data_IF_606477276200
#
_entry.id   IF_606477276200
#
_cell.length_a   1.000
_cell.length_b   1.000
_cell.length_c   1.000
_cell.angle_alpha   90.00
_cell.angle_beta   90.00
_cell.angle_gamma   90.00
#
_symmetry.space_group_name_H-M   'P 1'
#
loop_
_entity.id
_entity.type
_entity.pdbx_description
1 polymer ?
#
# COMPACT_ATOMS: atom_id res chain seq x y z
N UNK A 1 4.75 -2.56 -9.42
CA UNK A 1 5.79 -3.44 -8.64
C UNK A 1 6.71 -3.80 -10.18
N UNK A 2 7.87 -3.50 -9.78
CA UNK A 2 9.55 -4.13 -10.50
C UNK A 2 9.52 -5.71 -10.47
N UNK A 3 9.72 -6.00 -11.25
CA UNK A 3 10.72 -7.08 -11.48
C UNK A 3 12.56 -6.70 -11.36
N UNK A 4 13.33 -7.53 -11.17
CA UNK A 4 14.70 -7.27 -10.56
C UNK A 4 15.51 -8.18 -11.55
N UNK A 5 16.53 -8.27 -11.47
CA UNK A 5 17.81 -9.32 -12.71
C UNK A 5 18.98 -9.83 -11.17
N UNK A 6 18.87 -10.93 -11.19
CA UNK A 6 19.51 -11.32 -10.53
C UNK A 6 21.30 -11.60 -11.46
N UNK A 7 22.29 -11.97 -10.46
CA UNK A 7 23.82 -11.44 -11.13
C UNK A 7 23.99 -12.72 -11.97
N UNK A 8 22.94 -14.04 -11.96
CA UNK A 8 22.57 -15.05 -13.24
C UNK A 8 21.95 -14.54 -14.01
N UNK A 9 21.61 -13.41 -14.49
CA UNK A 9 20.36 -13.29 -15.22
C UNK A 9 18.78 -13.52 -15.52
N UNK A 10 18.53 -14.31 -14.15
CA UNK A 10 17.44 -14.76 -13.82
C UNK A 10 16.36 -13.30 -13.10
N UNK A 11 15.53 -13.30 -13.56
CA UNK A 11 14.31 -12.15 -12.76
C UNK A 11 13.95 -12.64 -11.46
N UNK A 12 14.22 -11.68 -11.03
CA UNK A 12 13.37 -11.51 -9.46
C UNK A 12 12.44 -11.10 -9.17
N UNK A 13 11.23 -11.25 -8.48
CA UNK A 13 10.17 -10.39 -8.04
C UNK A 13 10.24 -9.90 -6.70
N UNK A 14 9.74 -8.73 -6.72
CA UNK A 14 10.00 -7.73 -5.51
C UNK A 14 9.54 -8.81 -3.84
N UNK A 15 8.67 -9.98 -3.90
CA UNK A 15 9.21 -10.75 -2.35
C UNK A 15 10.38 -12.05 -2.83
N UNK A 16 10.95 -11.93 -3.97
CA UNK A 16 12.18 -13.35 -3.93
C UNK A 16 12.83 -12.99 -2.42
N UNK A 17 13.38 -14.19 -1.66
CA UNK A 17 14.51 -14.16 -0.54
C UNK A 17 15.40 -15.42 -1.52
N UNK A 18 15.13 -15.78 -2.49
CA UNK A 18 16.40 -16.46 -2.89
C UNK A 18 16.10 -16.66 -4.70
N UNK A 19 17.27 -16.63 -5.38
CA UNK A 19 16.76 -17.05 -7.27
C UNK A 19 16.18 -18.21 -7.09
N UNK A 20 15.36 -18.60 -7.78
CA UNK A 20 15.25 -19.85 -8.19
C UNK A 20 16.28 -20.42 -9.22
N UNK A 21 16.45 -20.23 -9.63
CA UNK A 21 17.41 -20.02 -11.23
C UNK A 21 18.93 -21.05 -10.53
N UNK A 22 19.47 -20.17 -9.88
CA UNK A 22 20.95 -20.20 -8.60
C UNK A 22 20.73 -20.45 -7.32
N UNK A 23 20.34 -20.19 -6.48
CA UNK A 23 20.19 -20.78 -5.49
C UNK A 23 20.47 -19.23 -4.39
N UNK A 24 20.86 -18.59 -5.08
CA UNK A 24 21.77 -17.55 -4.93
C UNK A 24 20.61 -16.54 -3.60
N UNK A 25 21.04 -16.32 -2.36
CA UNK A 25 20.32 -15.26 -1.26
C UNK A 25 19.96 -13.95 -2.46
N UNK A 26 18.77 -13.80 -2.02
CA UNK A 26 18.17 -12.56 -2.47
C UNK A 26 17.64 -11.59 -1.80
N UNK A 27 17.21 -10.31 -1.41
CA UNK A 27 16.98 -9.30 -0.84
C UNK A 27 16.59 -7.91 -1.17
N UNK A 28 15.52 -7.42 -0.75
CA UNK A 28 15.45 -5.74 -0.87
C UNK A 28 16.64 -4.96 0.06
N UNK A 29 17.79 -3.97 -0.94
CA UNK A 29 18.55 -3.45 -0.81
C UNK A 29 17.89 -2.07 -0.73
N UNK A 30 18.23 -1.20 0.62
CA UNK A 30 17.25 0.05 0.81
C UNK A 30 18.40 1.21 -0.47
N UNK A 31 19.87 1.13 -0.07
CA UNK A 31 20.94 2.08 -0.94
C UNK A 31 20.52 1.89 -2.45
N UNK A 32 19.83 0.39 -3.00
CA UNK A 32 19.78 0.68 -4.77
C UNK A 32 17.77 0.61 -4.96
N UNK A 33 17.23 0.65 -4.03
CA UNK A 33 15.69 0.43 -3.92
C UNK A 33 15.54 -0.29 -4.68
N UNK A 34 16.11 -1.87 -4.53
CA UNK A 34 15.71 -3.05 -5.37
C UNK A 34 15.77 -4.49 -4.87
N UNK A 35 15.56 -5.27 -5.53
CA UNK A 35 15.76 -6.64 -5.30
C UNK A 35 16.93 -7.19 -5.68
N UNK A 36 17.81 -7.56 -4.86
CA UNK A 36 19.28 -7.38 -5.42
C UNK A 36 19.77 -9.12 -5.30
N UNK A 37 20.83 -9.90 -6.06
CA UNK A 37 21.60 -10.90 -5.19
C UNK A 37 22.57 -10.37 -4.51
N UNK A 38 23.08 -11.31 -3.30
CA UNK A 38 23.83 -11.25 -2.33
C UNK A 38 24.68 -11.96 -2.74
N UNK A 39 25.77 -12.03 -2.93
CA UNK A 39 27.46 -12.66 -2.77
C UNK A 39 27.10 -13.65 -1.50
N UNK A 40 28.12 -15.02 -1.41
CA UNK A 40 28.43 -15.27 -0.47
C UNK A 40 29.20 -14.55 0.78
N UNK A 41 29.80 -13.63 0.52
CA UNK A 41 30.75 -12.38 1.23
C UNK A 41 29.72 -11.42 1.88
N UNK A 42 28.08 -11.56 1.60
CA UNK A 42 27.46 -10.75 1.63
C UNK A 42 27.32 -9.19 0.97
N UNK A 43 28.43 -8.97 -0.26
CA UNK A 43 28.19 -8.02 -1.12
C UNK A 43 26.64 -7.75 -1.71
N UNK A 44 26.43 -6.60 -1.67
CA UNK A 44 25.34 -6.69 -3.05
C UNK A 44 26.27 -6.24 -4.27
N UNK A 45 25.12 -7.44 -5.22
CA UNK A 45 25.60 -7.97 -6.88
C UNK A 45 24.98 -6.62 -7.58
N UNK A 46 24.19 -5.67 -7.24
CA UNK A 46 24.05 -4.84 -8.12
C UNK A 46 25.11 -3.82 -8.00
N UNK A 47 25.50 -3.76 -9.67
CA UNK A 47 26.41 -2.92 -10.31
C UNK A 47 26.34 -1.70 -9.74
N UNK A 48 27.70 -0.78 -9.05
CA UNK A 48 27.63 0.04 -8.54
C UNK A 48 27.78 0.09 -6.75
N UNK A 49 26.74 -1.53 -6.60
CA UNK A 49 26.57 -0.61 -4.87
C UNK A 49 27.71 -0.75 -4.04
N UNK A 50 28.06 -1.53 -4.10
CA UNK A 50 29.44 -1.92 -3.17
C UNK A 50 29.39 -2.40 -1.74
N UNK A 51 27.95 -2.07 -1.26
CA UNK A 51 27.46 -2.67 -0.05
C UNK A 51 27.90 -3.31 0.66
N UNK A 52 28.20 -4.31 1.90
CA UNK A 52 27.46 -5.25 2.61
C UNK A 52 26.83 -5.48 3.17
N UNK A 53 25.73 -6.97 2.79
CA UNK A 53 24.59 -6.61 3.78
C UNK A 53 24.26 -8.03 4.22
N UNK A 54 23.87 -7.97 5.43
CA UNK A 54 23.02 -8.61 6.24
C UNK A 54 21.41 -9.17 6.33
N UNK A 55 21.03 -10.10 6.26
CA UNK A 55 19.51 -10.32 6.73
C UNK A 55 19.05 -9.13 7.73
N UNK A 56 17.70 -8.67 7.74
CA UNK A 56 17.15 -8.40 8.48
C UNK A 56 16.93 -9.02 9.86
N UNK A 57 17.00 -8.82 11.00
CA UNK A 57 16.94 -9.79 12.57
C UNK A 57 15.38 -10.50 12.05
N UNK A 58 13.89 -9.79 12.10
CA UNK A 58 13.29 -10.24 11.84
C UNK A 58 13.05 -11.31 10.13
N UNK A 59 13.82 -10.78 9.15
CA UNK A 59 13.55 -12.01 8.29
C UNK A 59 14.32 -12.84 8.31
N UNK A 60 15.42 -13.13 9.14
CA UNK A 60 16.65 -14.02 9.61
C UNK A 60 15.41 -15.33 10.70
N UNK A 61 14.95 -14.45 11.29
CA UNK A 61 14.24 -15.18 12.60
C UNK A 61 12.66 -16.05 12.40
N UNK A 62 12.13 -15.42 11.50
CA UNK A 62 10.91 -14.95 11.41
C UNK A 62 10.58 -15.17 9.79
N UNK A 63 11.13 -14.87 9.17
CA UNK A 63 11.14 -15.14 7.13
C UNK A 63 9.79 -13.80 7.11
N UNK A 64 9.19 -12.77 7.62
CA UNK A 64 8.03 -11.99 7.51
C UNK A 64 8.68 -10.46 6.54
N UNK A 65 9.80 -10.37 6.22
CA UNK A 65 10.39 -9.62 5.34
C UNK A 65 11.45 -10.00 4.80
N UNK A 66 12.21 -9.75 2.96
CA UNK A 66 12.88 -10.02 2.47
C UNK A 66 14.08 -9.10 2.55
N UNK A 67 13.93 -7.67 3.13
CA UNK A 67 14.91 -7.08 3.38
C UNK A 67 16.49 -7.16 3.96
N UNK A 68 17.21 -6.39 3.38
CA UNK A 68 19.04 -6.79 3.85
C UNK A 68 18.87 -5.09 4.31
N UNK A 69 19.75 -5.46 5.71
CA UNK A 69 20.59 -4.30 5.87
C UNK A 69 21.67 -3.96 5.91
N UNK A 70 22.47 -3.33 6.17
CA UNK A 70 24.06 -2.89 6.54
C UNK A 70 24.57 -4.04 7.38
N UNK A 71 25.53 -4.74 6.78
CA UNK A 71 26.48 -5.46 8.07
C UNK A 71 27.32 -4.57 8.90
N UNK A 72 27.10 -3.32 8.63
CA UNK A 72 27.89 -2.66 9.80
C UNK A 72 26.95 -2.38 10.83
N UNK A 73 25.64 -2.47 10.73
CA UNK A 73 24.43 -2.02 11.82
C UNK A 73 24.75 -3.20 12.86
N UNK A 74 25.19 -4.41 12.85
CA UNK A 74 25.61 -5.52 13.96
C UNK A 74 24.49 -6.53 14.02
N UNK A 75 24.18 -7.34 14.86
CA UNK A 75 23.55 -8.07 15.10
C UNK A 75 21.85 -7.95 15.44
N UNK A 76 20.74 -8.31 15.09
CA UNK A 76 19.66 -8.31 15.60
C UNK A 76 19.27 -6.51 14.76
N UNK A 77 20.23 -5.96 14.26
CA UNK A 77 19.19 -5.20 13.03
C UNK A 77 17.66 -5.37 12.56
N UNK A 78 16.96 -4.71 12.51
CA UNK A 78 15.80 -4.38 12.01
C UNK A 78 15.83 -3.31 10.82
N UNK A 79 15.42 -4.20 9.35
CA UNK A 79 15.01 -2.88 8.55
C UNK A 79 14.16 -1.75 8.58
N UNK A 80 14.04 -0.76 7.82
CA UNK A 80 13.06 0.82 8.71
C UNK A 80 11.81 0.24 8.35
N UNK A 81 11.29 -0.97 7.75
CA UNK A 81 9.95 -1.38 7.45
C UNK A 81 9.59 -2.16 8.85
N UNK A 82 10.08 -3.09 9.40
CA UNK A 82 10.16 -3.70 10.50
C UNK A 82 10.60 -2.95 11.69
N UNK A 83 11.53 -2.04 11.70
CA UNK A 83 11.45 -0.90 13.04
C UNK A 83 10.16 0.18 13.25
N UNK A 84 9.15 -0.03 11.99
CA UNK A 84 8.01 0.85 11.73
C UNK A 84 7.13 0.10 12.38
N UNK A 85 7.16 -1.57 12.64
CA UNK A 85 5.87 -2.24 13.36
C UNK A 85 6.45 -2.16 15.04
N UNK A 86 5.58 -1.28 15.71
CA UNK A 86 5.91 -1.05 17.43
C UNK A 86 5.41 -2.44 17.83
N UNK A 87 4.24 -2.92 17.75
CA UNK A 87 3.72 -4.33 18.17
C UNK A 87 3.90 -4.93 16.97
N UNK A 88 4.53 -6.17 17.19
CA UNK A 88 4.45 -7.93 16.42
C UNK A 88 3.98 -8.55 17.21
N UNK A 89 2.91 -9.34 16.61
CA UNK A 89 2.13 -10.55 17.20
C UNK A 89 2.98 -11.93 17.88
N UNK A 90 2.75 -12.18 18.42
CA UNK A 90 3.65 -13.71 19.44
C UNK A 90 4.12 -14.64 18.04
N UNK A 91 5.03 -14.65 17.91
CA UNK A 91 5.67 -15.54 16.60
C UNK A 91 5.57 -16.87 16.78
N UNK A 92 5.24 -17.60 18.20
CA UNK A 92 5.31 -18.83 18.92
C UNK A 92 4.20 -19.52 18.33
N UNK A 93 2.90 -19.12 17.92
CA UNK A 93 1.67 -18.90 17.51
C UNK A 93 2.09 -19.23 16.32
N UNK A 94 1.92 -20.51 15.35
CA UNK A 94 2.56 -20.73 13.81
C UNK A 94 1.49 -19.88 13.04
N UNK A 95 0.23 -19.51 13.69
CA UNK A 95 -1.35 -18.82 13.05
C UNK A 95 -0.69 -17.49 12.88
N UNK A 96 0.19 -16.50 14.08
CA UNK A 96 -0.10 -15.23 13.93
C UNK A 96 0.98 -15.13 13.10
N UNK A 97 2.26 -15.87 13.09
CA UNK A 97 3.35 -16.06 12.57
C UNK A 97 3.25 -16.00 10.63
N UNK A 98 2.20 -16.64 10.19
CA UNK A 98 1.59 -16.90 9.24
C UNK A 98 0.70 -15.81 8.97
N UNK A 99 0.20 -14.93 9.79
CA UNK A 99 -0.67 -13.42 9.08
C UNK A 99 0.49 -12.53 9.45
N UNK A 100 1.24 -12.39 10.41
CA UNK A 100 2.26 -11.49 10.06
C UNK A 100 2.80 -11.42 8.99
N UNK A 101 3.32 -12.38 8.84
CA UNK A 101 4.06 -12.37 6.61
C UNK A 101 3.13 -12.19 5.84
N UNK A 102 2.18 -12.20 5.99
CA UNK A 102 1.30 -11.63 5.12
C UNK A 102 0.54 -10.04 5.19
N UNK A 103 0.45 -9.34 6.42
CA UNK A 103 0.56 -8.43 6.93
C UNK A 103 2.00 -7.64 6.48
N UNK A 104 2.79 -8.04 6.72
CA UNK A 104 4.19 -7.38 6.61
C UNK A 104 4.49 -7.11 4.92
N UNK A 105 4.03 -8.30 4.23
CA UNK A 105 4.18 -8.16 2.67
C UNK A 105 2.99 -7.01 1.78
N UNK A 106 2.26 -6.85 2.96
CA UNK A 106 1.32 -6.11 2.53
C UNK A 106 1.25 -4.50 2.52
N UNK A 107 2.48 -4.26 4.40
CA UNK A 107 3.16 -2.37 4.62
C UNK A 107 4.14 -2.39 3.58
N UNK A 108 5.08 -3.86 3.26
CA UNK A 108 6.45 -3.52 1.84
C UNK A 108 5.77 -3.02 0.76
N UNK A 109 5.12 -3.49 0.79
CA UNK A 109 4.22 -2.72 -0.94
C UNK A 109 3.86 -1.80 -0.65
N UNK A 110 2.97 -1.34 0.37
CA UNK A 110 2.83 -0.06 0.27
C UNK A 110 3.77 0.96 0.60
N UNK A 111 4.87 1.19 1.78
CA UNK A 111 6.04 1.83 1.80
C UNK A 111 6.69 1.45 0.28
N UNK A 112 6.79 0.52 -0.71
CA UNK A 112 7.36 1.15 -2.11
C UNK A 112 6.33 1.91 -2.47
N UNK A 113 4.62 1.63 -2.67
CA UNK A 113 3.93 3.12 -3.23
C UNK A 113 4.47 4.19 -2.97
N UNK A 114 4.46 4.52 -1.25
CA UNK A 114 4.50 5.97 -0.78
C UNK A 114 5.80 6.69 -1.77
N UNK A 115 6.89 5.78 -1.61
CA UNK A 115 8.18 6.21 -2.49
C UNK A 115 8.38 6.41 -3.81
N UNK A 116 7.32 5.65 -4.11
CA UNK A 116 6.76 5.98 -5.96
C UNK A 116 6.53 6.92 -5.70
N UNK A 117 5.39 7.55 -4.88
CA UNK A 117 4.44 8.61 -5.28
C UNK A 117 5.33 9.90 -4.65
N UNK A 118 6.28 9.53 -4.05
CA UNK A 118 7.41 10.50 -3.61
C UNK A 118 7.10 10.75 -2.32
N UNK A 119 6.53 10.12 -1.32
CA UNK A 119 6.84 10.22 0.32
C UNK A 119 8.01 9.84 0.56
N UNK A 120 8.68 11.03 1.46
CA UNK A 120 9.24 10.46 1.82
C UNK A 120 10.24 10.10 3.38
N UNK A 121 10.76 9.05 3.76
CA UNK A 121 11.06 8.38 4.70
C UNK A 121 10.83 9.74 5.93
N UNK A 122 11.66 11.16 5.53
CA UNK A 122 11.67 12.28 6.55
C UNK A 122 9.83 12.97 7.19
N UNK A 123 9.11 12.53 6.08
CA UNK A 123 7.70 12.93 5.82
C UNK A 123 7.01 11.56 7.00
N UNK A 124 7.99 10.32 6.81
CA UNK A 124 6.85 9.52 7.61
C UNK A 124 7.82 9.29 8.71
N UNK A 125 8.64 9.68 9.47
CA UNK A 125 9.69 9.24 10.46
C UNK A 125 8.97 10.80 11.23
N UNK A 126 8.68 11.69 10.56
CA UNK A 126 8.39 13.27 12.09
C UNK A 126 6.92 12.88 12.69
N UNK A 127 7.18 13.76 13.41
CA UNK A 127 6.18 13.13 14.78
C UNK A 127 5.14 14.13 14.55
N UNK A 128 3.86 12.90 14.83
CA UNK A 128 4.13 11.59 14.97
C UNK A 128 4.18 11.03 14.25
N UNK A 129 5.49 9.79 14.41
CA UNK A 129 5.51 9.08 12.95
C UNK A 129 4.46 7.85 12.46
N UNK A 130 4.57 7.34 11.17
CA UNK A 130 4.30 6.79 10.41
C UNK A 130 5.04 4.92 11.43
N UNK A 131 3.56 4.25 12.18
CA UNK A 131 3.66 3.33 13.03
C UNK A 131 2.41 1.97 12.91
N UNK A 132 3.17 0.86 12.67
CA UNK A 132 1.96 -0.17 12.34
C UNK A 132 1.62 -1.27 14.10
N UNK A 133 0.57 -1.83 14.87
CA UNK A 133 0.35 -2.42 15.09
C UNK A 133 -0.60 -3.69 14.77
N UNK A 134 0.27 -4.62 14.55
CA UNK A 134 -0.30 -6.30 14.46
C UNK A 134 -0.76 -6.74 15.42
N UNK A 135 -2.44 -7.32 15.95
CA UNK A 135 -2.95 -7.49 17.11
C UNK A 135 -3.96 -8.41 16.63
N UNK A 136 -3.89 -10.02 17.53
CA UNK A 136 -4.84 -10.35 17.67
C UNK A 136 -5.88 -10.05 18.48
N UNK A 137 -7.31 -10.61 17.83
CA UNK A 137 -8.58 -10.90 19.09
C UNK A 137 -8.14 -11.42 20.21
N UNK A 138 -8.68 -11.24 21.27
CA UNK A 138 -8.55 -11.81 22.58
C UNK A 138 -9.93 -12.28 22.78
N UNK A 139 -10.50 -13.61 23.75
CA UNK A 139 -11.58 -13.56 24.03
C UNK A 139 -12.35 -12.16 24.93
N UNK A 140 -11.70 -11.48 25.36
CA UNK A 140 -12.18 -10.49 26.03
C UNK A 140 -12.11 -8.98 25.37
N UNK A 141 -11.62 -9.25 24.01
CA UNK A 141 -11.14 -7.56 22.97
C UNK A 141 -11.29 -7.99 22.37
N UNK A 142 -11.96 -7.19 21.43
CA UNK A 142 -11.99 -6.80 19.38
C UNK A 142 -11.01 -6.44 19.35
N UNK A 143 -10.09 -6.45 18.45
CA UNK A 143 -9.31 -5.38 18.04
C UNK A 143 -9.74 -4.84 16.49
N UNK A 144 -9.78 -3.23 16.96
CA UNK A 144 -10.79 -2.48 15.84
C UNK A 144 -9.28 -2.15 14.81
N UNK A 145 -9.76 -2.17 13.29
CA UNK A 145 -8.53 -1.72 12.49
C UNK A 145 -9.04 -0.31 12.13
N UNK A 146 -7.70 0.20 12.34
CA UNK A 146 -8.14 1.91 12.03
C UNK A 146 -6.25 2.69 12.16
N UNK A 147 -6.47 3.76 11.88
CA UNK A 147 -5.28 4.72 12.49
C UNK A 147 -5.96 5.82 13.10
N UNK A 148 -5.06 5.44 14.38
CA UNK A 148 -4.77 6.99 15.58
C UNK A 148 -3.79 7.60 15.59
N UNK A 149 -3.26 9.28 15.45
CA UNK A 149 -1.94 9.42 16.07
C UNK A 149 -0.78 8.85 15.13
N UNK A 150 -0.63 8.51 14.02
CA UNK A 150 0.50 8.83 13.36
C UNK A 150 0.24 6.47 13.57
N UNK A 151 -0.36 6.12 14.24
CA UNK A 151 -0.37 4.20 14.25
C UNK A 151 -1.52 3.73 13.78
N UNK A 152 -1.22 3.24 12.23
CA UNK A 152 -2.36 2.12 11.51
C UNK A 152 -2.17 0.73 12.60
N UNK A 153 -3.01 0.21 13.03
CA UNK A 153 -3.86 -0.64 13.77
C UNK A 153 -4.24 -1.67 12.73
N UNK A 154 -3.76 -3.19 12.81
CA UNK A 154 -4.35 -3.97 12.29
C UNK A 154 -4.64 -5.46 12.88
N UNK A 155 -5.98 -5.90 12.61
CA UNK A 155 -6.45 -6.90 13.31
C UNK A 155 -6.03 -8.24 12.16
N UNK A 156 -4.75 -8.84 12.87
CA UNK A 156 -4.22 -10.74 12.20
C UNK A 156 -5.48 -11.33 11.36
N UNK A 157 -6.56 -11.11 11.72
CA UNK A 157 -7.90 -11.56 11.48
C UNK A 157 -7.77 -11.28 10.03
N UNK A 158 -7.31 -10.00 9.48
CA UNK A 158 -7.72 -9.43 8.08
C UNK A 158 -6.88 -10.13 7.07
N UNK A 159 -5.65 -10.87 8.18
CA UNK A 159 -4.84 -11.74 6.83
C UNK A 159 -5.35 -13.39 6.65
N UNK A 160 -6.17 -13.41 7.26
CA UNK A 160 -7.19 -14.72 6.90
C UNK A 160 -7.90 -14.93 5.50
N UNK A 161 -7.73 -15.10 4.23
CA UNK A 161 -8.43 -14.87 3.52
C UNK A 161 -9.98 -15.59 3.58
N UNK A 162 -10.14 -16.30 4.50
CA UNK A 162 -11.69 -16.66 5.06
C UNK A 162 -12.82 -15.72 5.66
N UNK A 163 -11.80 -14.72 6.59
CA UNK A 163 -12.76 -13.47 6.72
C UNK A 163 -12.40 -12.73 6.19
N UNK A 164 -11.34 -12.47 5.36
CA UNK A 164 -11.55 -11.22 4.62
C UNK A 164 -12.75 -11.54 3.49
N UNK A 165 -12.53 -12.77 2.60
CA UNK A 165 -14.21 -13.55 1.60
C UNK A 165 -15.61 -13.10 2.16
N UNK A 166 -15.56 -13.20 3.91
CA UNK A 166 -16.84 -12.86 4.70
C UNK A 166 -16.86 -11.20 4.90
N UNK A 167 -15.86 -10.85 5.01
CA UNK A 167 -15.78 -9.01 5.08
C UNK A 167 -16.36 -8.31 3.86
N UNK A 168 -15.56 -9.11 2.66
CA UNK A 168 -16.19 -8.32 1.16
C UNK A 168 -17.66 -9.31 0.92
N UNK A 169 -18.24 -9.85 1.24
CA UNK A 169 -19.83 -10.27 1.07
C UNK A 169 -20.70 -9.28 1.88
N UNK A 170 -20.38 -9.69 3.22
CA UNK A 170 -21.00 -8.55 4.04
C UNK A 170 -20.98 -6.84 3.73
N UNK A 171 -20.20 -6.32 3.44
CA UNK A 171 -20.02 -4.62 3.31
C UNK A 171 -19.82 -4.66 1.47
N UNK A 172 -20.36 -6.01 0.58
CA UNK A 172 -20.78 -5.49 -0.50
C UNK A 172 -19.52 -4.58 -1.33
N UNK A 173 -18.31 -5.03 -0.61
CA UNK A 173 -17.26 -4.71 -0.97
C UNK A 173 -16.76 -5.53 -2.64
N UNK A 174 -16.19 -4.81 -3.61
CA UNK A 174 -15.98 -5.14 -4.95
C UNK A 174 -14.45 -6.56 -4.81
N UNK A 175 -13.36 -5.98 -3.87
CA UNK A 175 -12.50 -6.34 -3.51
C UNK A 175 -12.11 -5.87 -1.71
N UNK A 176 -11.44 -6.85 -1.29
CA UNK A 176 -10.73 -7.09 -0.21
C UNK A 176 -9.68 -7.87 0.18
N UNK A 177 -8.63 -6.83 0.11
CA UNK A 177 -7.13 -7.33 0.08
C UNK A 177 -6.48 -6.22 1.61
N UNK A 178 -5.10 -7.19 1.68
CA UNK A 178 -4.51 -6.72 2.87
C UNK A 178 -3.82 -5.25 2.77
N UNK A 179 -3.44 -4.96 1.41
CA UNK A 179 -2.80 -3.75 0.96
C UNK A 179 -3.89 -2.84 0.43
N UNK A 180 -5.37 -2.91 0.39
CA UNK A 180 -6.25 -2.05 0.40
C UNK A 180 -6.35 -1.54 1.15
N UNK A 181 -6.34 -2.44 2.69
CA UNK A 181 -6.75 -1.39 4.05
C UNK A 181 -5.54 -0.45 4.09
N UNK A 182 -4.15 -1.56 4.23
CA UNK A 182 -2.96 -0.35 4.51
C UNK A 182 -3.17 0.46 3.53
N UNK A 183 -3.60 0.88 2.43
CA UNK A 183 -3.95 1.85 1.34
C UNK A 183 -4.76 2.92 1.98
N UNK A 184 -6.22 2.70 2.48
CA UNK A 184 -6.93 3.39 3.03
C UNK A 184 -6.25 4.06 4.76
N UNK A 185 -5.56 3.18 5.46
CA UNK A 185 -5.10 3.45 6.62
C UNK A 185 -4.15 4.78 6.84
N UNK A 186 -3.34 4.78 5.31
CA UNK A 186 -2.67 5.27 4.74
C UNK A 186 -3.02 6.71 4.45
N UNK A 187 -4.04 6.57 3.79
CA UNK A 187 -4.83 7.58 3.67
C UNK A 187 -5.26 8.39 4.67
N UNK A 188 -5.75 8.59 5.71
CA UNK A 188 -5.95 8.96 6.97
C UNK A 188 -4.46 9.87 7.88
N UNK A 189 -3.44 8.76 8.03
CA UNK A 189 -2.17 9.17 7.84
C UNK A 189 -1.93 10.20 7.12
N UNK A 190 -2.06 10.19 5.83
CA UNK A 190 -1.36 11.40 4.98
C UNK A 190 -2.20 12.52 4.70
N UNK A 191 -4.09 12.03 5.17
CA UNK A 191 -4.78 13.32 5.38
C UNK A 191 -3.82 14.31 6.54
N UNK A 192 -3.81 13.44 7.96
CA UNK A 192 -2.89 13.94 8.99
C UNK A 192 -1.77 14.91 8.90
N UNK A 193 -1.22 14.30 8.01
CA UNK A 193 0.17 14.66 7.31
C UNK A 193 0.77 16.26 6.37
N UNK A 194 -0.67 15.86 5.70
CA UNK A 194 -0.59 16.60 4.49
C UNK A 194 -1.32 17.36 4.21
N UNK A 195 -2.86 17.22 5.02
CA UNK A 195 -4.31 18.19 4.71
C UNK A 195 -4.23 18.77 6.23
N UNK A 196 -4.12 18.20 7.26
CA UNK A 196 -5.01 19.23 8.79
C UNK A 196 -4.81 20.17 8.97
N UNK A 197 -3.30 20.53 8.85
CA UNK A 197 -3.03 21.77 9.56
C UNK A 197 -1.97 22.53 8.16
N UNK A 198 -2.04 22.34 7.20
CA UNK A 198 -1.55 22.86 5.61
C UNK A 198 -2.50 23.43 5.22
N UNK A 199 -2.57 24.65 4.21
CA UNK A 199 -2.61 25.27 3.10
C UNK A 199 -4.06 24.31 2.36
N UNK A 200 -3.66 23.14 1.76
CA UNK A 200 -4.62 22.38 1.34
C UNK A 200 -6.12 21.93 1.79
N UNK A 201 -6.23 22.51 3.40
CA UNK A 201 -7.13 21.91 3.97
C UNK A 201 -8.68 22.37 3.95
N UNK A 202 -8.96 23.81 3.41
CA UNK A 202 -10.40 24.22 3.25
C UNK A 202 -10.78 23.91 1.23
N UNK A 203 -9.52 23.47 0.35
CA UNK A 203 -9.85 23.01 -0.51
C UNK A 203 -10.21 21.20 -0.02
N UNK A 204 -9.82 20.39 0.72
CA UNK A 204 -10.06 19.46 1.36
C UNK A 204 -11.75 19.31 1.39
N UNK A 205 -12.05 20.69 2.44
CA UNK A 205 -13.72 20.85 2.77
C UNK A 205 -14.43 21.20 1.59
N UNK A 206 -13.91 21.57 0.77
CA UNK A 206 -14.95 22.01 -0.45
C UNK A 206 -15.13 21.30 -1.26
N UNK A 207 -14.08 20.01 -1.04
CA UNK A 207 -14.28 18.83 -2.42
C UNK A 207 -14.86 17.81 -1.43
N UNK A 208 -14.86 17.43 -0.29
CA UNK A 208 -14.74 16.28 0.60
C UNK A 208 -16.05 16.49 1.78
N UNK A 209 -16.52 16.94 1.88
CA UNK A 209 -16.99 17.99 2.75
C UNK A 209 -16.44 18.28 4.27
N UNK A 210 -16.85 18.66 4.77
CA UNK A 210 -16.45 19.01 6.77
C UNK A 210 -16.48 17.55 7.67
N UNK A 211 -14.72 17.50 7.63
CA UNK A 211 -15.00 16.02 8.21
C UNK A 211 -15.32 16.40 9.85
N UNK A 212 -15.58 17.22 10.30
CA UNK A 212 -16.20 17.69 11.92
C UNK A 212 -17.80 17.66 11.89
N UNK A 213 -17.90 17.16 10.71
CA UNK A 213 -19.81 17.60 10.67
C UNK A 213 -20.47 16.84 9.60
N UNK A 214 -21.01 15.86 9.54
CA UNK A 214 -21.43 15.24 10.93
C UNK A 214 -20.17 14.63 11.87
N UNK A 215 -20.58 14.52 13.41
CA UNK A 215 -19.26 13.67 13.90
C UNK A 215 -18.99 12.48 13.35
N UNK A 216 -18.30 12.26 13.84
CA UNK A 216 -17.81 10.71 12.69
C UNK A 216 -18.51 9.47 13.67
N UNK A 217 -18.66 9.26 14.88
CA UNK A 217 -19.73 8.12 15.49
C UNK A 217 -20.90 8.11 14.93
N UNK A 218 -21.82 9.79 15.19
CA UNK A 218 -23.12 9.71 14.50
C UNK A 218 -23.39 9.43 12.90
N UNK A 219 -22.02 9.38 12.29
CA UNK A 219 -22.36 9.54 10.41
C UNK A 219 -21.83 7.96 10.74
N UNK A 220 -21.13 7.29 11.28
CA UNK A 220 -21.14 5.74 11.48
C UNK A 220 -22.01 5.13 11.59
N UNK A 221 -22.81 5.32 12.83
CA UNK A 221 -23.78 4.72 13.43
C UNK A 221 -24.86 4.72 12.28
N UNK A 222 -25.29 6.02 11.64
CA UNK A 222 -25.92 6.00 10.67
C UNK A 222 -25.84 5.10 9.18
N UNK A 223 -24.52 4.94 9.10
CA UNK A 223 -24.10 4.46 7.63
C UNK A 223 -24.43 2.79 8.12
N UNK A 224 -24.08 2.59 9.29
CA UNK A 224 -24.31 0.85 9.58
C UNK A 224 -25.35 0.62 9.87
N UNK A 225 -26.55 1.34 9.99
CA UNK A 225 -27.90 1.30 10.45
C UNK A 225 -28.70 1.21 8.75
N UNK A 226 -28.48 2.30 8.09
CA UNK A 226 -29.34 2.71 6.78
C UNK A 226 -28.39 2.28 5.60
N UNK A 227 -27.24 2.15 5.35
CA UNK A 227 -26.55 1.93 4.42
C UNK A 227 -25.35 2.87 3.81
N UNK A 228 -25.45 2.79 2.52
CA UNK A 228 -25.01 3.97 1.56
C UNK A 228 -26.22 4.61 0.84
N UNK A 229 -25.99 6.00 0.62
CA UNK A 229 -27.18 6.47 -0.27
C UNK A 229 -27.68 5.76 -2.08
N UNK A 230 -28.44 5.25 -1.80
CA UNK A 230 -28.71 4.64 -3.39
C UNK A 230 -27.90 5.36 -4.80
N UNK A 231 -28.07 6.49 -4.81
CA UNK A 231 -27.10 7.06 -5.99
C UNK A 231 -25.28 7.56 -5.20
N UNK A 232 -25.11 7.35 -4.30
CA UNK A 232 -23.39 7.20 -4.46
C UNK A 232 -22.81 7.24 -5.31
N UNK A 233 -22.91 6.56 -6.16
CA UNK A 233 -21.80 6.41 -6.65
C UNK A 233 -21.84 7.52 -7.98
N UNK A 234 -22.66 8.41 -7.87
CA UNK A 234 -22.47 9.76 -8.94
C UNK A 234 -21.32 10.40 -8.29
N UNK A 235 -20.83 10.29 -6.90
CA UNK A 235 -20.05 11.28 -6.01
C UNK A 235 -19.04 10.56 -5.28
N UNK A 236 -18.76 9.26 -4.98
CA UNK A 236 -18.00 8.37 -4.36
C UNK A 236 -17.27 7.28 -5.07
N UNK A 237 -16.09 6.93 -4.84
CA UNK A 237 -15.09 6.06 -5.63
C UNK A 237 -15.76 4.59 -4.72
N UNK A 238 -15.68 4.72 -3.67
CA UNK A 238 -16.87 3.39 -3.03
C UNK A 238 -18.14 3.82 -2.39
N UNK A 239 -18.79 2.64 -1.66
CA UNK A 239 -19.70 2.97 -0.33
C UNK A 239 -19.49 3.60 0.71
N UNK A 240 -18.35 2.88 0.64
CA UNK A 240 -17.73 3.07 2.01
C UNK A 240 -17.28 4.87 2.37
N UNK A 241 -16.94 5.34 0.98
CA UNK A 241 -16.59 6.38 0.76
C UNK A 241 -17.46 7.71 1.04
N UNK A 242 -19.21 6.85 1.06
CA UNK A 242 -19.98 7.73 1.41
C UNK A 242 -20.59 8.03 3.02
N UNK A 243 -19.83 7.06 3.96
CA UNK A 243 -20.19 7.25 5.29
C UNK A 243 -19.54 8.12 5.95
N UNK A 244 -18.49 9.12 5.41
CA UNK A 244 -18.24 10.06 6.20
C UNK A 244 -17.23 11.11 5.42
N UNK A 245 -16.99 12.42 5.62
CA UNK A 245 -16.04 12.96 4.76
C UNK A 245 -15.09 12.52 4.76
N UNK A 246 -14.13 12.23 5.81
CA UNK A 246 -12.49 11.67 5.90
C UNK A 246 -12.35 10.02 5.66
N UNK A 247 -13.49 9.73 5.03
CA UNK A 247 -13.78 8.29 4.81
C UNK A 247 -13.85 8.72 3.25
N UNK A 248 -13.65 9.19 3.10
CA UNK A 248 -14.16 9.87 1.38
C UNK A 248 -12.41 10.07 0.90
N UNK A 249 -11.60 10.93 1.52
CA UNK A 249 -10.87 11.06 1.65
C UNK A 249 -9.29 10.04 1.50
N UNK A 250 -9.62 8.83 2.55
CA UNK A 250 -8.87 7.74 2.79
C UNK A 250 -9.36 6.79 1.60
N UNK A 251 -10.46 6.12 1.18
CA UNK A 251 -10.66 5.74 0.17
C UNK A 251 -10.37 6.06 -1.42
N UNK A 252 -10.10 7.51 -1.45
CA UNK A 252 -10.23 8.28 -2.53
C UNK A 252 -8.54 8.12 -2.79
N UNK A 253 -7.73 8.32 -1.51
CA UNK A 253 -6.51 8.00 -1.61
C UNK A 253 -6.13 6.47 -1.70
N UNK A 254 -6.68 5.64 -1.43
CA UNK A 254 -6.09 4.33 -1.25
C UNK A 254 -6.46 4.07 -2.93
N UNK A 255 -7.70 4.48 -3.22
CA UNK A 255 -7.49 4.16 -5.09
C UNK A 255 -6.56 5.22 -5.56
N UNK A 256 -6.23 5.88 -5.19
CA UNK A 256 -5.08 6.67 -6.08
C UNK A 256 -3.56 5.84 -5.99
N UNK A 257 -3.71 5.45 -4.88
CA UNK A 257 -2.26 4.50 -4.86
C UNK A 257 -2.39 3.25 -5.10
N UNK A 258 -3.82 2.94 -5.46
CA UNK A 258 -3.73 1.69 -6.64
C UNK A 258 -3.69 1.95 -7.70
N UNK A 259 -4.07 2.91 -8.64
CA UNK A 259 -3.87 3.89 -9.56
C UNK A 259 -2.43 3.41 -10.07
N UNK A 260 -1.47 4.22 -9.09
CA UNK A 260 -0.13 4.32 -9.62
C UNK A 260 0.42 2.95 -9.33
N UNK A 261 0.43 2.29 -8.33
CA UNK A 261 1.05 0.84 -8.32
C UNK A 261 0.53 -0.42 -9.50
N UNK A 262 -0.43 -0.43 -10.05
CA UNK A 262 -1.26 -0.52 -10.86
C UNK A 262 -0.80 -0.47 -12.24
N UNK A 263 0.09 1.18 -12.58
CA UNK A 263 0.67 1.59 -13.92
C UNK A 263 2.37 1.22 -13.50
N UNK A 264 2.28 1.52 -12.54
CA UNK A 264 4.23 0.76 -12.36
C UNK A 264 4.62 -0.34 -12.73
N UNK A 265 3.65 -1.21 -12.36
CA UNK A 265 3.65 -2.83 -12.82
C UNK A 265 3.51 -2.66 -14.37
N UNK A 266 2.43 -2.28 -14.85
CA UNK A 266 2.04 -2.03 -16.41
C UNK A 266 3.65 -1.71 -16.96
N UNK A 267 3.89 -0.56 -16.62
CA UNK A 267 5.24 -0.28 -17.56
C UNK A 267 6.23 -0.91 -17.58
N UNK A 268 6.77 -1.68 -16.31
CA UNK A 268 7.62 -2.66 -16.34
C UNK A 268 8.04 -3.78 -16.57
N UNK A 269 6.56 -4.44 -16.92
CA UNK A 269 6.53 -5.63 -17.36
C UNK A 269 6.14 -6.07 -18.78
N UNK A 270 6.70 -4.79 -19.70
CA UNK A 270 6.22 -3.91 -20.88
C UNK A 270 5.79 -4.96 -21.68
N UNK A 271 4.64 -5.33 -21.18
CA UNK A 271 2.93 -5.84 -21.44
C UNK A 271 2.46 -4.83 -22.26
N UNK A 272 2.54 -3.78 -22.21
CA UNK A 272 2.21 -2.57 -22.59
C UNK A 272 3.05 -1.15 -22.61
N UNK A 273 3.61 -0.40 -23.91
CA UNK A 273 3.91 0.59 -23.64
C UNK A 273 2.79 1.35 -23.73
N UNK A 274 2.89 1.61 -22.21
CA UNK A 274 2.17 3.63 -21.14
C UNK A 274 2.47 4.17 -22.54
N UNK A 275 1.70 4.97 -22.97
CA UNK A 275 2.26 6.43 -23.62
C UNK A 275 2.06 7.85 -21.97
N UNK A 276 2.52 7.10 -21.01
CA UNK A 276 2.48 8.12 -19.99
C UNK A 276 3.87 8.87 -19.78
N UNK A 277 3.61 10.10 -19.64
CA UNK A 277 4.72 11.01 -19.56
C UNK A 277 5.56 11.01 -18.19
N UNK A 278 6.64 11.45 -18.18
CA UNK A 278 7.04 11.78 -16.45
C UNK A 278 6.25 13.17 -16.27
N UNK A 279 6.14 13.35 -14.91
CA UNK A 279 4.90 14.54 -14.83
C UNK A 279 4.09 14.10 -15.43
N UNK A 280 2.99 13.51 -15.85
CA UNK A 280 1.63 13.24 -16.53
C UNK A 280 0.95 14.08 -15.26
N UNK A 281 -0.27 14.27 -15.66
CA UNK A 281 -1.33 14.93 -15.11
C UNK A 281 -2.08 13.77 -14.61
N UNK A 282 -3.29 14.16 -13.43
CA UNK A 282 -3.91 13.33 -13.11
C UNK A 282 -5.19 12.43 -14.15
N UNK A 283 -5.09 13.20 -15.42
CA UNK A 283 -6.09 12.66 -16.58
C UNK A 283 -5.69 11.52 -17.14
N UNK A 284 -4.11 11.72 -17.80
CA UNK A 284 -3.23 11.02 -18.53
C UNK A 284 -3.19 10.04 -17.86
N UNK A 285 -2.98 10.02 -16.44
CA UNK A 285 -2.93 8.73 -15.48
C UNK A 285 -4.00 7.53 -15.74
N UNK A 286 -5.33 9.10 -15.40
CA UNK A 286 -6.70 8.18 -15.30
C UNK A 286 -7.14 7.06 -16.85
N UNK A 287 -6.79 7.79 -17.49
CA UNK A 287 -6.69 7.30 -19.24
C UNK A 287 -5.89 6.10 -19.52
N UNK A 288 -4.64 5.95 -19.35
CA UNK A 288 -3.91 5.09 -19.07
C UNK A 288 -4.50 3.69 -18.29
N UNK A 289 -4.75 4.21 -17.25
CA UNK A 289 -5.13 3.07 -16.16
C UNK A 289 -7.02 2.47 -16.99
N UNK A 290 -7.68 3.45 -16.95
CA UNK A 290 -8.95 3.01 -16.92
C UNK A 290 -8.66 2.27 -18.33
N UNK A 291 -7.97 2.18 -19.17
CA UNK A 291 -7.23 1.41 -20.67
C UNK A 291 -7.03 0.37 -20.57
N UNK A 292 -6.28 0.14 -19.32
CA UNK A 292 -5.61 -0.59 -18.84
C UNK A 292 -6.80 -1.76 -17.77
N UNK A 293 -7.60 -1.33 -17.56
CA UNK A 293 -8.51 -2.01 -16.40
C UNK A 293 -9.15 -2.37 -16.95
N UNK A 294 -9.96 -2.13 -18.39
CA UNK A 294 -10.60 -2.70 -19.41
C UNK A 294 -10.41 -4.30 -19.71
N UNK A 295 -8.86 -3.74 -20.07
CA UNK A 295 -8.23 -5.42 -20.29
C UNK A 295 -8.38 -6.12 -19.28
N UNK A 296 -7.92 -5.81 -18.26
CA UNK A 296 -8.01 -6.78 -17.16
C UNK A 296 -9.17 -7.05 -17.00
N UNK A 297 -10.10 -6.03 -16.61
CA UNK A 297 -11.45 -7.24 -16.24
C UNK A 297 -12.24 -7.72 -17.15
N UNK A 298 -11.73 -7.44 -18.43
CA UNK A 298 -12.10 -8.97 -19.86
C UNK A 298 -11.43 -10.01 -19.48
N UNK A 299 -10.32 -10.01 -18.96
CA UNK A 299 -8.89 -11.42 -19.17
C UNK A 299 -9.80 -11.92 -17.85
N UNK A 300 -10.13 -11.38 -16.81
CA UNK A 300 -10.60 -11.88 -15.12
C UNK A 300 -12.10 -12.49 -16.12
N UNK A 301 -13.00 -11.98 -16.45
CA UNK A 301 -14.21 -12.00 -16.88
C UNK A 301 -14.67 -13.71 -18.06
N UNK A 302 -13.41 -13.46 -19.04
CA UNK A 302 -13.20 -14.83 -19.44
C UNK A 302 -12.72 -15.77 -18.75
N UNK A 303 -12.04 -15.60 -17.59
CA UNK A 303 -11.86 -17.15 -16.43
C UNK A 303 -13.02 -17.41 -15.38
N UNK A 304 -14.23 -16.01 -15.55
CA UNK A 304 -15.42 -16.39 -14.87
C UNK A 304 -14.75 -15.86 -13.04
N UNK A 305 -14.02 -14.33 -13.39
CA UNK A 305 -13.48 -14.22 -12.34
C UNK A 305 -14.11 -12.77 -12.52
N UNK A 306 -14.38 -11.86 -11.00
CA UNK A 306 -14.85 -10.78 -10.86
C UNK A 306 -13.65 -10.16 -11.20
N UNK A 307 -14.22 -8.51 -11.72
CA UNK A 307 -13.64 -6.96 -12.22
C UNK A 307 -12.78 -7.17 -11.41
N UNK A 308 -11.40 -6.67 -11.72
CA UNK A 308 -9.77 -6.78 -11.36
C UNK A 308 -10.54 -5.50 -10.40
N UNK A 309 -10.43 -4.40 -11.89
CA UNK A 309 -10.87 -2.82 -11.39
C UNK A 309 -12.02 -2.40 -11.58
N UNK A 310 -12.97 -2.32 -10.48
CA UNK A 310 -14.69 -2.36 -10.76
C UNK A 310 -14.86 -0.95 -10.02
N UNK A 311 -13.86 0.18 -9.82
CA UNK A 311 -14.01 1.31 -9.17
C UNK A 311 -14.08 2.06 -10.79
N UNK A 312 -15.17 3.11 -10.65
CA UNK A 312 -16.08 3.94 -11.39
C UNK A 312 -15.51 5.42 -11.31
N UNK A 313 -14.91 6.27 -12.19
CA UNK A 313 -14.60 7.51 -11.76
C UNK A 313 -15.14 8.24 -12.76
N UNK A 314 -16.69 8.88 -12.09
CA UNK A 314 -17.56 10.14 -12.46
C UNK A 314 -16.52 11.52 -12.63
N UNK A 315 -17.28 12.31 -12.38
CA UNK A 315 -16.36 14.03 -12.78
C UNK A 315 -15.95 14.34 -11.35
N UNK A 316 -17.08 13.55 -10.06
CA UNK A 316 -16.87 14.75 -8.73
C UNK A 316 -15.87 13.83 -8.10
N UNK A 317 -15.38 12.34 -8.06
CA UNK A 317 -14.24 11.80 -8.17
C UNK A 317 -13.30 12.20 -8.90
N UNK A 318 -13.00 12.40 -9.89
CA UNK A 318 -11.81 13.05 -10.76
C UNK A 318 -11.84 14.22 -9.98
N UNK A 319 -12.35 15.10 -9.57
CA UNK A 319 -11.56 16.49 -8.53
C UNK A 319 -11.21 16.25 -7.67
N UNK A 320 -11.94 15.36 -6.96
CA UNK A 320 -11.31 14.57 -5.82
C UNK A 320 -9.76 14.09 -5.62
N UNK A 321 -10.12 13.03 -6.63
CA UNK A 321 -8.56 12.64 -7.32
C UNK A 321 -7.44 13.54 -8.01
N UNK A 322 -7.99 14.77 -8.40
CA UNK A 322 -6.70 15.84 -8.74
C UNK A 322 -6.28 16.32 -7.51
N UNK A 323 -7.32 16.53 -6.50
CA UNK A 323 -6.66 17.28 -5.03
C UNK A 323 -5.67 16.17 -4.77
N UNK A 324 -6.02 14.83 -4.48
CA UNK A 324 -5.26 13.81 -3.95
C UNK A 324 -4.08 13.90 -4.74
N UNK A 325 -3.77 13.84 -5.85
CA UNK A 325 -2.62 13.78 -7.13
C UNK A 325 -1.85 14.97 -6.96
N UNK A 326 -2.19 16.44 -6.12
CA UNK A 326 -1.59 17.82 -5.83
C UNK A 326 -1.21 17.76 -4.93
N UNK A 327 -1.64 16.71 -3.32
CA UNK A 327 -0.87 16.37 -2.75
C UNK A 327 0.94 16.23 -2.38
N UNK A 328 0.84 15.82 -3.78
CA UNK A 328 2.46 15.08 -4.10
C UNK A 328 3.10 15.80 -5.00
N UNK A 329 4.73 15.58 -5.08
CA UNK A 329 5.64 16.32 -5.66
C UNK A 329 5.11 15.56 -7.34
N UNK A 330 5.23 16.49 -8.25
CA UNK A 330 4.82 16.67 -9.79
C UNK A 330 6.02 15.69 -10.11
N UNK A 331 7.28 15.49 -9.62
CA UNK A 331 8.23 14.84 -10.32
C UNK A 331 8.60 13.45 -9.03
N UNK A 332 7.46 13.27 -8.61
CA UNK A 332 7.20 11.62 -7.84
C UNK A 332 7.59 10.58 -8.40
N UNK A 333 8.35 9.74 -8.69
CA UNK A 333 9.03 8.75 -9.36
C UNK A 333 8.41 7.49 -10.12
N UNK A 334 7.56 8.01 -11.19
CA UNK A 334 6.99 7.58 -11.92
C UNK A 334 8.26 7.58 -13.19
N UNK A 335 8.31 5.65 -13.52
CA UNK A 335 9.32 5.81 -14.91
C UNK A 335 10.63 5.48 -14.39
N UNK A 336 10.70 4.37 -15.32
CA UNK A 336 12.37 3.92 -14.96
C UNK A 336 12.91 5.22 -15.69
N UNK A 337 14.62 5.39 -15.36
CA UNK A 337 15.21 6.08 -15.70
C UNK A 337 15.68 4.91 -16.82
N UNK A 338 15.51 5.04 -18.09
CA UNK A 338 16.64 4.87 -19.26
C UNK A 338 17.77 5.42 -19.05
#
# INVERSE_FOLDING_TARGET
MRTYDCSCGATLFFTNTHCHTCGRTVGWCDACRAVTSVSKSGQCETPGCGQRLQPCANRDAYEVCNAMVSADAGSGALCRGCQRTTHAPDPSDARNLTQWRALERGKRRLHYDLALIGVTDQQLDAEPPLTYRFLADTPDEHIITGHADGVITINLAEADPVVREKGRQQFGEPQRTIIGHFRHEVGHFLWMRLVENEAPHDDCVRLFGDHENPPYGEAMDRYYAEGPDPNWQANYISQYASSHPWEDFAETCGFYLDMRAVLDTLEHQSVRSLSVRRGADLDELLDAYIEAGLTLNEINRTMGLTDLVPEVVNEPVREKLRFVHGLFPVHAELLASV
#
